data_IF_644720897875
#
_entry.id   IF_644720897875
#
_cell.length_a   1.000
_cell.length_b   1.000
_cell.length_c   1.000
_cell.angle_alpha   90.00
_cell.angle_beta   90.00
_cell.angle_gamma   90.00
#
_symmetry.space_group_name_H-M   'P 1'
#
loop_
_entity.id
_entity.type
_entity.pdbx_description
1 polymer ?
#
# COMPACT_ATOMS: atom_id res chain seq x y z
N UNK A 1 5.59 7.27 -14.46
CA UNK A 1 4.14 6.90 -13.57
C UNK A 1 3.68 7.63 -12.97
N UNK A 2 1.98 7.81 -12.52
CA UNK A 2 1.55 8.23 -11.25
C UNK A 2 2.12 7.55 -9.89
N UNK A 3 2.20 8.28 -9.47
CA UNK A 3 2.21 8.30 -7.56
C UNK A 3 1.09 8.11 -6.90
N UNK A 4 0.86 7.27 -5.78
CA UNK A 4 -0.32 7.14 -5.41
C UNK A 4 -0.02 7.16 -3.65
N UNK A 5 -0.66 7.71 -3.10
CA UNK A 5 -0.68 7.50 -1.50
C UNK A 5 -1.62 6.21 -0.71
N UNK A 6 -1.57 5.48 -0.48
CA UNK A 6 -3.41 4.28 -0.39
C UNK A 6 -2.72 4.40 1.19
N UNK A 7 -4.10 4.42 2.28
CA UNK A 7 -4.23 4.18 3.40
C UNK A 7 -4.70 3.40 4.20
N UNK A 8 -4.50 2.64 4.74
CA UNK A 8 -5.41 1.80 5.50
C UNK A 8 -5.35 1.80 7.20
N UNK A 9 -6.58 2.06 7.90
CA UNK A 9 -7.37 1.41 8.91
C UNK A 9 -7.78 0.80 9.34
N UNK A 10 -6.29 -0.28 9.82
CA UNK A 10 -6.90 -1.64 10.56
C UNK A 10 -6.59 -1.53 12.15
N UNK A 11 -6.83 -0.33 12.73
CA UNK A 11 -7.32 -0.72 14.07
C UNK A 11 -6.10 -0.82 14.81
N UNK A 12 -6.37 -1.27 16.24
CA UNK A 12 -5.65 -1.66 16.89
C UNK A 12 -4.96 -2.96 16.81
N UNK A 13 -3.61 -3.12 17.08
CA UNK A 13 -3.03 -4.65 17.12
C UNK A 13 -2.11 -4.70 16.00
N UNK A 14 -2.03 -3.40 15.17
CA UNK A 14 -1.35 -3.72 14.22
C UNK A 14 0.28 -3.75 14.27
N UNK A 15 1.29 -4.09 14.04
CA UNK A 15 2.28 -4.12 14.05
C UNK A 15 3.53 -3.96 12.88
N UNK A 16 4.41 -3.52 13.21
CA UNK A 16 5.19 -3.24 12.10
C UNK A 16 5.91 -4.59 11.61
N UNK A 17 5.82 -5.49 11.93
CA UNK A 17 6.39 -6.57 11.07
C UNK A 17 4.99 -7.73 10.28
N UNK A 18 3.55 -7.11 11.05
CA UNK A 18 2.55 -7.63 10.11
C UNK A 18 2.46 -6.58 8.91
N UNK A 19 2.80 -6.04 8.67
CA UNK A 19 2.75 -4.70 7.92
C UNK A 19 4.22 -5.12 7.03
N UNK A 20 5.19 -5.74 7.29
CA UNK A 20 6.62 -6.04 6.65
C UNK A 20 5.98 -7.26 5.98
N UNK A 21 5.22 -8.35 6.52
CA UNK A 21 4.96 -9.59 5.59
C UNK A 21 3.81 -8.75 4.19
N UNK A 22 2.88 -8.38 4.92
CA UNK A 22 1.62 -7.74 3.95
C UNK A 22 2.44 -7.21 2.43
N UNK A 23 3.88 -6.47 2.82
CA UNK A 23 4.64 -5.24 1.64
C UNK A 23 5.34 -6.55 1.08
N UNK A 24 5.67 -7.75 1.57
CA UNK A 24 6.47 -8.83 1.12
C UNK A 24 5.46 -9.50 0.08
N UNK A 25 4.29 -9.82 0.01
CA UNK A 25 3.00 -10.52 -0.19
C UNK A 25 2.68 -9.21 -1.63
N UNK A 26 3.24 -7.95 -1.53
CA UNK A 26 2.32 -7.17 -2.74
C UNK A 26 4.12 -7.21 -3.54
N UNK A 27 4.97 -7.36 -2.99
CA UNK A 27 5.83 -7.46 -3.93
C UNK A 27 6.35 -9.13 -4.79
N UNK A 28 6.06 -9.57 -3.88
CA UNK A 28 5.31 -10.97 -4.96
C UNK A 28 4.71 -10.81 -5.99
N UNK A 29 3.21 -10.23 -5.63
CA UNK A 29 2.23 -10.44 -6.61
C UNK A 29 2.42 -8.98 -7.61
N UNK A 30 3.02 -7.87 -7.25
CA UNK A 30 2.79 -7.28 -8.72
C UNK A 30 3.82 -7.25 -9.84
N UNK A 31 4.30 -7.96 -9.74
CA UNK A 31 4.66 -8.50 -11.08
C UNK A 31 4.08 -8.49 -12.23
N UNK A 32 4.32 -7.64 -13.29
CA UNK A 32 3.18 -7.98 -14.76
C UNK A 32 2.27 -7.01 -14.86
N UNK A 33 2.04 -6.09 -13.78
CA UNK A 33 0.99 -5.44 -13.53
C UNK A 33 1.45 -3.93 -13.76
N UNK A 34 2.49 -3.25 -13.75
CA UNK A 34 3.09 -2.04 -13.60
C UNK A 34 2.54 -1.42 -12.31
N UNK A 35 2.74 -2.16 -11.56
CA UNK A 35 2.63 -1.97 -10.24
C UNK A 35 4.24 -1.86 -9.30
N UNK A 36 4.43 -1.10 -8.56
CA UNK A 36 5.62 -1.03 -7.61
C UNK A 36 4.98 -0.36 -6.45
N UNK A 37 5.25 -1.14 -5.54
CA UNK A 37 4.86 -0.87 -4.12
C UNK A 37 6.26 -0.42 -3.30
N UNK A 38 6.84 0.96 -3.12
CA UNK A 38 8.03 1.31 -2.86
C UNK A 38 8.28 1.49 -1.99
N UNK A 39 7.43 2.12 -0.56
CA UNK A 39 7.59 2.31 0.94
C UNK A 39 6.06 2.26 1.29
N UNK A 40 5.91 2.15 2.65
CA UNK A 40 4.98 1.89 3.92
C UNK A 40 5.53 2.67 5.17
N UNK A 41 4.75 3.23 5.75
CA UNK A 41 4.93 4.03 7.13
C UNK A 41 3.54 3.18 7.83
N UNK A 42 3.93 2.89 9.26
CA UNK A 42 3.14 2.26 10.09
C UNK A 42 3.00 3.37 11.62
N UNK A 43 1.90 3.90 11.70
CA UNK A 43 1.41 4.04 13.06
C UNK A 43 0.69 3.12 14.18
N UNK A 44 1.23 2.58 14.69
CA UNK A 44 1.06 1.35 15.31
C UNK A 44 0.02 1.91 16.79
N UNK A 45 -0.48 2.83 16.83
CA UNK A 45 -1.25 3.65 17.96
C UNK A 45 -2.28 3.79 17.22
N UNK A 46 -2.51 4.42 16.08
CA UNK A 46 -3.50 4.52 15.41
C UNK A 46 -4.51 3.45 14.32
N UNK A 47 -3.50 2.48 14.60
CA UNK A 47 -3.47 1.82 13.20
C UNK A 47 -3.86 2.36 11.89
N UNK A 48 -3.19 2.43 11.69
CA UNK A 48 -2.93 3.51 10.16
C UNK A 48 -1.32 3.11 9.46
N UNK A 49 -1.33 2.78 8.14
CA UNK A 49 -0.63 2.06 7.60
C UNK A 49 -0.49 2.80 6.63
N UNK A 50 0.14 3.95 5.89
CA UNK A 50 0.89 4.28 4.38
C UNK A 50 1.65 3.72 3.37
N UNK A 51 1.22 3.64 1.94
CA UNK A 51 1.74 2.80 1.66
C UNK A 51 2.15 3.60 0.11
N UNK A 52 3.85 3.71 -0.55
CA UNK A 52 3.18 4.72 -1.26
C UNK A 52 3.62 3.35 -2.64
N UNK A 53 2.94 3.87 -4.01
CA UNK A 53 2.84 2.93 -4.70
C UNK A 53 2.90 4.00 -6.42
N UNK A 54 3.74 3.45 -7.08
CA UNK A 54 3.86 3.68 -8.62
C UNK A 54 2.52 2.69 -8.97
N UNK A 55 1.77 3.20 -10.07
CA UNK A 55 1.02 2.59 -10.49
C UNK A 55 0.31 3.65 -11.98
N UNK A 56 -0.31 2.87 -12.62
CA UNK A 56 -1.09 3.25 -13.59
C UNK A 56 -2.55 4.11 -13.37
N UNK A 57 -2.80 3.32 -12.42
CA UNK A 57 -4.46 4.45 -11.35
C UNK A 57 -4.17 3.71 -10.22
N UNK A 58 -4.99 4.29 -9.29
CA UNK A 58 -5.49 3.70 -8.18
C UNK A 58 -5.96 2.00 -8.34
N UNK A 59 -6.68 2.02 -9.01
CA UNK A 59 -7.41 0.46 -8.94
C UNK A 59 -6.92 -0.52 -9.48
N UNK A 60 -5.65 -0.03 -10.26
CA UNK A 60 -4.81 -0.83 -10.27
C UNK A 60 -3.50 -1.53 -8.89
N UNK A 61 -3.37 -0.29 -8.57
CA UNK A 61 -2.48 -0.41 -7.12
C UNK A 61 -3.70 -1.60 -5.99
N UNK A 62 -5.09 -0.84 -6.22
CA UNK A 62 -5.40 -1.63 -5.62
C UNK A 62 -5.53 -3.02 -5.64
N UNK A 63 -5.62 -3.96 -6.72
CA UNK A 63 -5.88 -4.78 -7.50
C UNK A 63 -4.82 -5.69 -6.83
N UNK A 64 -3.54 -4.96 -6.79
CA UNK A 64 -2.05 -5.75 -6.38
C UNK A 64 -2.04 -6.55 -4.73
N UNK A 65 -2.81 -5.01 -3.73
CA UNK A 65 -3.44 -5.60 -2.22
C UNK A 65 -4.45 -6.72 -2.56
N UNK A 66 -5.56 -6.53 -3.19
CA UNK A 66 -6.78 -7.60 -3.21
C UNK A 66 -6.39 -8.61 -3.46
N UNK A 67 -5.22 -9.24 -3.86
CA UNK A 67 -5.02 -10.99 -4.83
C UNK A 67 -3.66 -10.65 -3.74
N UNK A 68 -3.03 -10.11 -3.16
CA UNK A 68 -1.85 -10.30 -2.63
C UNK A 68 -2.33 -10.76 -1.25
N UNK A 69 -2.95 -9.86 -0.29
CA UNK A 69 -3.25 -10.37 1.20
C UNK A 69 -4.80 -9.97 2.17
N UNK A 70 -5.73 -8.96 0.48
CA UNK A 70 -6.75 -9.06 0.68
C UNK A 70 -6.97 -7.84 1.09
N UNK A 71 -6.44 -6.65 1.55
CA UNK A 71 -6.32 -5.74 2.45
C UNK A 71 -6.43 -4.38 1.35
N UNK A 72 -7.61 -3.92 0.72
CA UNK A 72 -7.48 -2.92 -0.18
C UNK A 72 -7.54 -2.07 0.91
N UNK A 73 -6.99 -0.87 0.43
CA UNK A 73 -6.75 0.92 0.66
C UNK A 73 -8.39 1.70 0.80
N UNK A 74 -8.11 1.88 1.97
CA UNK A 74 -9.48 2.79 2.44
C UNK A 74 -10.13 3.98 2.22
N UNK A 75 -8.39 4.69 1.56
CA UNK A 75 -8.06 5.68 1.21
C UNK A 75 -7.24 5.73 0.12
N UNK A 76 -7.11 6.40 -1.13
CA UNK A 76 -5.85 6.27 -1.85
C UNK A 76 -6.28 7.83 -2.19
N UNK A 77 -4.78 8.67 -2.64
CA UNK A 77 -4.90 9.62 -3.20
C UNK A 77 -3.45 9.91 -4.33
N UNK A 78 -4.00 10.16 -5.85
CA UNK A 78 -2.81 10.86 -6.84
C UNK A 78 -1.88 11.69 -5.85
N UNK A 79 -0.48 11.84 -5.91
CA UNK A 79 0.25 12.33 -4.69
C UNK A 79 1.53 13.15 -5.67
N UNK A 80 1.91 13.96 -5.26
CA UNK A 80 3.13 14.25 -5.78
C UNK A 80 4.34 14.80 -5.32
N UNK A 81 5.87 14.19 -5.21
CA UNK A 81 6.49 14.65 -4.02
C UNK A 81 7.08 15.90 -4.31
N UNK A 82 7.14 16.49 -3.18
CA UNK A 82 7.60 17.91 -2.82
C UNK A 82 8.96 17.86 -3.27
N UNK A 83 10.16 19.07 -3.14
CA UNK A 83 11.44 19.24 -3.43
C UNK A 83 11.61 20.59 -1.95
#
# INVERSE_FOLDING_TARGET
MPLFMDIHHLGDGVTMEDVAKAHQADLATQGGRDVNYLRYWVDEDSGSVFCLVEAPSAEAANSVHRDAHGLVADEIFQVQEGA
#
